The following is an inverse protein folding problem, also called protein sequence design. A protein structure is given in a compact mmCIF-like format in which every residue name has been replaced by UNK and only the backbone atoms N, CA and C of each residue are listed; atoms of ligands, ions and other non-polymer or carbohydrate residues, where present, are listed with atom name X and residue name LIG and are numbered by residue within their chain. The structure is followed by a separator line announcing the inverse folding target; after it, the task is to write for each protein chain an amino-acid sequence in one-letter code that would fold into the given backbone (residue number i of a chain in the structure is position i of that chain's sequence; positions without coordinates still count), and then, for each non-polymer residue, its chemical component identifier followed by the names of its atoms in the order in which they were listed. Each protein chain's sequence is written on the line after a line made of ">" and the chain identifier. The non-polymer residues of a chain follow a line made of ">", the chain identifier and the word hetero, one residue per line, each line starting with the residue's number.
data_IF_775439859437
#
_entry.id   IF_775439859437
#
_cell.length_a   1.000
_cell.length_b   1.000
_cell.length_c   1.000
_cell.angle_alpha   90.00
_cell.angle_beta   90.00
_cell.angle_gamma   90.00
#
_symmetry.space_group_name_H-M   'P 1'
#
loop_
_entity.id
_entity.type
_entity.pdbx_description
1 polymer ?
#
# COMPACT_ATOMS: atom_id res chain seq x y z
N UNK A 1 19.18 3.17 6.05
CA UNK A 1 18.58 2.87 7.07
C UNK A 1 18.07 1.32 6.92
N UNK A 2 18.28 0.60 7.69
CA UNK A 2 17.54 -0.65 7.45
C UNK A 2 16.25 -0.61 8.19
N UNK A 3 14.85 -0.58 7.33
CA UNK A 3 13.58 -0.33 7.84
C UNK A 3 13.69 -1.46 8.98
N UNK A 4 13.15 -1.31 10.12
CA UNK A 4 12.58 -2.07 11.26
C UNK A 4 11.79 -3.03 11.23
N UNK A 5 10.67 -2.59 10.24
CA UNK A 5 9.30 -3.41 10.34
C UNK A 5 9.62 -4.48 9.26
N UNK A 6 10.29 -4.75 8.63
CA UNK A 6 10.78 -5.52 7.84
C UNK A 6 11.52 -6.98 8.32
N UNK A 7 12.04 -6.86 9.86
CA UNK A 7 12.29 -7.73 10.69
C UNK A 7 11.41 -8.93 10.94
N UNK A 8 10.08 -8.56 11.05
CA UNK A 8 8.67 -9.08 11.58
C UNK A 8 7.72 -9.77 10.88
N UNK A 9 8.24 -9.71 9.64
CA UNK A 9 7.10 -10.38 8.81
C UNK A 9 7.02 -12.06 8.35
N UNK A 10 6.22 -12.51 9.70
CA UNK A 10 5.34 -13.86 9.30
C UNK A 10 5.21 -13.56 8.11
N UNK A 11 6.10 -14.67 7.21
CA UNK A 11 5.72 -14.58 5.78
C UNK A 11 6.16 -15.97 5.21
N UNK A 12 5.42 -16.51 4.28
CA UNK A 12 5.65 -17.92 3.38
C UNK A 12 6.55 -17.41 2.51
N UNK A 13 7.90 -18.49 2.85
CA UNK A 13 8.81 -18.78 1.58
C UNK A 13 7.91 -19.16 0.42
N UNK A 14 8.38 -18.61 -0.76
CA UNK A 14 7.67 -18.94 -2.03
C UNK A 14 9.21 -18.79 -3.16
N UNK A 15 9.26 -19.82 -3.88
CA UNK A 15 9.97 -19.72 -4.88
C UNK A 15 9.46 -19.26 -6.13
N UNK A 16 9.96 -17.97 -6.74
CA UNK A 16 8.83 -17.18 -8.10
C UNK A 16 10.16 -17.27 -8.81
N UNK A 17 9.92 -17.39 -10.36
CA UNK A 17 11.14 -17.03 -11.19
C UNK A 17 10.06 -15.30 -11.63
N UNK A 18 11.20 -14.52 -11.41
CA UNK A 18 11.06 -12.99 -11.60
C UNK A 18 12.27 -12.56 -12.94
N UNK A 19 11.45 -11.73 -13.71
CA UNK A 19 12.44 -11.22 -14.97
C UNK A 19 13.51 -10.15 -14.27
N UNK A 20 14.44 -10.59 -14.71
CA UNK A 20 15.96 -9.87 -13.99
C UNK A 20 15.86 -8.74 -14.23
N UNK A 21 15.41 -8.13 -15.49
CA UNK A 21 15.28 -6.28 -16.32
C UNK A 21 14.76 -5.88 -14.75
N UNK A 22 13.59 -6.65 -14.92
CA UNK A 22 12.09 -5.31 -13.91
C UNK A 22 13.23 -5.60 -12.55
N UNK A 23 13.42 -6.81 -11.81
CA UNK A 23 14.07 -6.71 -10.86
C UNK A 23 15.18 -6.06 -10.41
N UNK A 24 16.08 -5.42 -11.20
CA UNK A 24 17.69 -4.91 -11.38
C UNK A 24 16.66 -3.13 -11.24
N UNK A 25 15.61 -3.10 -12.34
CA UNK A 25 15.02 -2.01 -12.42
C UNK A 25 14.05 -1.30 -10.97
N UNK A 26 13.48 -2.25 -10.17
CA UNK A 26 13.00 -2.50 -8.88
C UNK A 26 13.87 -2.07 -8.16
N UNK A 27 15.43 -2.76 -8.22
CA UNK A 27 16.28 -2.36 -6.83
C UNK A 27 16.89 -0.91 -7.79
N UNK A 28 16.93 -0.45 -8.31
CA UNK A 28 17.72 1.11 -8.83
C UNK A 28 16.51 2.39 -8.08
N UNK A 29 15.31 1.73 -8.45
CA UNK A 29 14.57 2.85 -7.99
C UNK A 29 14.35 3.14 -6.77
N UNK A 30 14.61 1.79 -5.60
CA UNK A 30 13.84 1.45 -4.57
C UNK A 30 15.45 1.87 -3.53
N UNK A 31 16.80 1.12 -4.13
CA UNK A 31 17.87 1.47 -3.59
C UNK A 31 18.09 0.24 -2.54
N UNK A 32 17.47 -0.85 -2.91
CA UNK A 32 17.39 -2.15 -2.00
C UNK A 32 18.47 -3.06 -2.28
N UNK A 33 18.78 -3.59 -0.87
CA UNK A 33 20.03 -4.36 -0.87
C UNK A 33 19.78 -5.60 -1.14
N UNK A 34 19.10 -6.20 -1.31
CA UNK A 34 18.14 -7.60 -1.53
C UNK A 34 17.39 -7.90 -2.27
N UNK A 35 17.27 -8.79 -3.38
CA UNK A 35 15.55 -9.48 -4.00
C UNK A 35 14.67 -9.22 -3.30
N UNK A 36 14.57 -10.00 -1.79
CA UNK A 36 13.60 -9.94 -1.31
C UNK A 36 13.03 -8.63 -0.37
N UNK A 37 13.99 -8.02 -0.14
CA UNK A 37 13.59 -6.01 0.10
C UNK A 37 13.18 -5.57 -0.97
N UNK A 38 13.41 -5.48 -2.21
CA UNK A 38 13.02 -5.15 -3.57
C UNK A 38 11.75 -5.42 -4.12
N UNK A 39 11.53 -6.60 -3.52
CA UNK A 39 9.87 -7.40 -4.22
C UNK A 39 8.74 -6.59 -2.80
N UNK A 40 9.32 -6.89 -1.76
CA UNK A 40 8.48 -6.30 -0.36
C UNK A 40 8.12 -4.79 -1.35
N UNK A 41 9.21 -4.10 -1.23
CA UNK A 41 9.17 -2.02 -1.15
C UNK A 41 8.26 -2.24 -2.68
N UNK A 42 7.75 -3.37 -3.62
CA UNK A 42 7.38 -3.19 -5.23
C UNK A 42 5.69 -3.76 -4.39
N UNK A 43 6.02 -4.56 -3.98
CA UNK A 43 4.31 -5.14 -3.41
C UNK A 43 3.33 -4.20 -2.79
N UNK A 44 4.08 -3.15 -1.37
CA UNK A 44 3.68 -2.26 -0.41
C UNK A 44 3.27 -0.94 -1.67
N UNK A 45 4.07 -0.44 -2.43
CA UNK A 45 4.16 0.68 -3.49
C UNK A 45 3.03 0.08 -4.48
N UNK A 46 2.99 -0.94 -5.24
CA UNK A 46 1.88 -1.44 -6.15
C UNK A 46 0.40 -1.08 -5.14
N UNK A 47 0.28 -1.73 -3.70
CA UNK A 47 -1.04 -1.46 -2.85
C UNK A 47 -1.30 -0.34 -2.77
N UNK A 48 -0.40 0.70 -1.86
CA UNK A 48 -0.67 1.88 -1.95
C UNK A 48 -0.96 2.67 -3.20
N UNK A 49 -0.56 2.59 -4.42
CA UNK A 49 -1.29 3.39 -5.69
C UNK A 49 -2.29 2.90 -5.84
N UNK A 50 -2.46 1.11 -5.74
CA UNK A 50 -4.51 0.66 -5.83
C UNK A 50 -5.27 1.56 -4.96
N UNK A 51 -4.92 1.69 -3.72
CA UNK A 51 -5.68 2.33 -2.22
C UNK A 51 -6.14 3.67 -3.44
N UNK A 52 -4.59 4.35 -3.72
CA UNK A 52 -5.01 6.18 -4.57
C UNK A 52 -6.04 5.41 -5.40
N UNK A 53 -5.58 4.84 -6.39
CA UNK A 53 -6.83 4.72 -7.66
C UNK A 53 -8.27 4.89 -6.77
N UNK A 54 -8.51 3.67 -6.26
CA UNK A 54 -9.97 3.55 -5.75
C UNK A 54 -10.12 4.73 -5.23
N UNK A 55 -9.77 5.68 -4.58
CA UNK A 55 -9.98 6.81 -3.49
C UNK A 55 -10.11 7.85 -4.69
N UNK A 56 -9.14 7.83 -5.95
CA UNK A 56 -9.58 8.91 -6.75
C UNK A 56 -10.97 8.50 -7.32
N UNK A 57 -11.33 7.18 -7.93
CA UNK A 57 -12.54 6.91 -8.20
C UNK A 57 -13.76 7.47 -7.52
N UNK A 58 -13.38 7.67 -6.17
CA UNK A 58 -14.58 8.07 -5.73
C UNK A 58 -14.79 9.48 -5.24
N UNK A 59 -13.97 9.94 -6.05
CA UNK A 59 -13.95 11.56 -6.58
C UNK A 59 -14.98 12.13 -7.16
N UNK A 60 -15.76 12.88 -6.80
CA UNK A 60 -17.25 13.48 -7.34
C UNK A 60 -18.68 12.22 -7.33
N UNK A 61 -17.90 11.08 -6.39
CA UNK A 61 -19.26 9.61 -6.43
C UNK A 61 -19.55 10.16 -4.83
N UNK A 62 -19.25 11.01 -4.41
CA UNK A 62 -19.57 11.39 -3.23
C UNK A 62 -20.65 12.72 -2.93
N UNK A 63 -22.08 12.61 -3.05
CA UNK A 63 -23.44 13.05 -3.50
C UNK A 63 -23.28 13.72 -2.39
N UNK A 64 -22.95 13.48 -0.97
CA UNK A 64 -23.47 13.99 0.09
C UNK A 64 -22.56 13.63 1.20
N UNK A 65 -21.73 14.74 1.98
CA UNK A 65 -20.85 14.27 3.28
C UNK A 65 -21.57 14.33 4.65
N UNK A 66 -21.45 13.30 5.54
CA UNK A 66 -22.26 13.51 6.57
C UNK A 66 -21.77 14.96 7.02
N UNK A 67 -22.96 16.13 7.50
CA UNK A 67 -22.80 16.96 8.51
C UNK A 67 -22.19 17.18 9.46
N UNK A 68 -21.92 18.24 10.42
CA UNK A 68 -22.06 18.47 11.82
C UNK A 68 -22.89 17.71 12.47
N UNK A 69 -24.20 18.48 12.20
CA UNK A 69 -25.59 17.73 12.56
C UNK A 69 -25.62 16.17 12.48
N UNK A 70 -25.95 15.48 11.30
CA UNK A 70 -25.73 14.47 11.61
C UNK A 70 -24.85 13.44 12.17
N UNK A 71 -24.00 13.78 12.35
CA UNK A 71 -22.62 13.52 12.89
C UNK A 71 -23.00 13.32 14.33
N UNK A 72 -23.61 14.19 15.00
CA UNK A 72 -24.30 14.74 16.42
C UNK A 72 -25.54 13.43 16.72
N UNK A 73 -26.07 13.35 15.85
CA UNK A 73 -27.75 12.31 15.56
C UNK A 73 -27.03 10.98 15.62
N UNK A 74 -25.63 10.78 14.59
CA UNK A 74 -25.56 9.15 15.30
C UNK A 74 -25.00 9.25 16.36
N UNK A 75 -24.28 10.01 17.10
CA UNK A 75 -23.41 10.07 18.56
C UNK A 75 -24.92 9.50 19.87
N UNK A 76 -25.96 10.08 19.50
CA UNK A 76 -26.75 10.70 20.33
C UNK A 76 -27.69 10.14 20.62
N UNK A 77 -28.01 9.00 19.42
CA UNK A 77 -29.00 7.80 19.10
C UNK A 77 -28.04 6.24 19.40
N UNK A 78 -28.71 5.55 20.73
CA UNK A 78 -28.41 4.47 21.69
C UNK A 78 -27.95 3.12 20.57
#
# INVERSE_FOLDING_TARGET
>A
MRNPELARLEGMRTRLNLPEAELQEVIRHTGAKTTREAVVIALSEFNRRRRLQKLAEKFGTLDDFMTQLDLRRMREDP
#
